data_IF_583181307557
#
_entry.id   IF_583181307557
#
_cell.length_a   1.000
_cell.length_b   1.000
_cell.length_c   1.000
_cell.angle_alpha   90.00
_cell.angle_beta   90.00
_cell.angle_gamma   90.00
#
_symmetry.space_group_name_H-M   'P 1'
#
loop_
_entity.id
_entity.type
_entity.pdbx_description
1 polymer ?
#
# COMPACT_ATOMS: atom_id res chain seq x y z
N UNK A 1 -13.07 -8.79 17.13
CA UNK A 1 -11.64 -8.89 16.73
C UNK A 1 -11.22 -8.95 15.27
N UNK A 2 -11.36 -7.83 15.19
CA UNK A 2 -11.19 -7.27 13.47
C UNK A 2 -9.57 -7.04 13.62
N UNK A 3 -8.56 -8.12 12.57
CA UNK A 3 -7.44 -7.76 12.51
C UNK A 3 -6.98 -6.64 11.65
N UNK A 4 -6.52 -5.55 11.73
CA UNK A 4 -5.67 -4.31 10.53
C UNK A 4 -4.92 -5.86 10.41
N UNK A 5 -4.91 -5.62 8.53
CA UNK A 5 -4.16 -6.72 7.66
C UNK A 5 -2.80 -6.76 7.35
N UNK A 6 -2.14 -6.04 8.39
CA UNK A 6 -0.65 -6.03 8.34
C UNK A 6 0.17 -7.00 7.17
N UNK A 7 1.04 -7.21 6.26
CA UNK A 7 1.69 -8.57 5.48
C UNK A 7 1.64 -9.80 6.60
N UNK A 8 1.45 -9.86 7.75
CA UNK A 8 1.91 -11.20 8.23
C UNK A 8 0.73 -11.06 9.33
N UNK A 9 -0.29 -10.76 8.92
CA UNK A 9 -1.68 -11.21 10.15
C UNK A 9 -1.21 -10.57 11.32
N UNK A 10 -0.45 -9.32 11.65
CA UNK A 10 0.17 -8.53 12.60
C UNK A 10 -1.51 -7.58 13.12
N UNK A 11 -1.69 -7.22 13.85
CA UNK A 11 -2.43 -6.56 14.68
C UNK A 11 -2.30 -5.05 15.08
N UNK A 12 -3.01 -4.33 15.20
CA UNK A 12 -3.15 -2.97 15.53
C UNK A 12 -3.71 -3.38 17.05
N UNK A 13 -3.47 -3.36 18.40
CA UNK A 13 -4.65 -3.34 19.44
C UNK A 13 -5.18 -1.93 20.09
N UNK A 14 -6.30 -1.68 20.78
CA UNK A 14 -6.98 -0.76 21.10
C UNK A 14 -7.39 0.37 20.48
N UNK A 15 -7.76 -0.36 19.15
CA UNK A 15 -8.38 0.95 18.33
C UNK A 15 -10.05 0.51 18.82
N UNK A 16 -10.42 2.04 18.74
CA UNK A 16 -12.28 1.58 18.75
C UNK A 16 -12.59 1.45 17.01
N UNK A 17 -13.44 -0.06 17.59
CA UNK A 17 -13.87 0.02 16.04
C UNK A 17 -15.57 0.81 16.01
N UNK A 18 -15.75 1.14 17.05
CA UNK A 18 -17.39 2.03 16.64
C UNK A 18 -16.85 3.52 15.89
N UNK A 19 -15.49 4.33 16.42
CA UNK A 19 -15.17 5.54 15.58
C UNK A 19 -14.91 5.18 14.14
N UNK A 20 -15.08 4.12 13.71
CA UNK A 20 -14.52 3.84 12.29
C UNK A 20 -15.64 4.27 11.42
N UNK A 21 -15.09 4.00 9.89
CA UNK A 21 -16.13 4.33 9.08
C UNK A 21 -15.59 4.09 7.66
N UNK A 22 -16.58 3.70 6.78
CA UNK A 22 -16.90 2.95 6.06
C UNK A 22 -16.39 3.87 4.55
N UNK A 23 -15.21 3.31 3.99
CA UNK A 23 -14.31 4.21 2.62
C UNK A 23 -15.43 3.49 1.27
N UNK A 24 -16.83 3.49 0.93
CA UNK A 24 -17.20 3.00 -0.36
C UNK A 24 -16.81 3.99 -1.25
N UNK A 25 -16.34 3.07 -2.21
CA UNK A 25 -15.97 3.89 -3.58
C UNK A 25 -16.40 2.95 -4.55
N UNK A 26 -17.04 4.07 -5.64
CA UNK A 26 -17.59 3.19 -7.12
C UNK A 26 -16.31 2.84 -7.87
N UNK A 27 -16.36 2.12 -9.45
CA UNK A 27 -15.65 1.88 -10.09
C UNK A 27 -14.69 3.57 -10.25
N UNK A 28 -13.79 3.86 -10.52
CA UNK A 28 -12.70 4.94 -11.04
C UNK A 28 -12.97 6.09 -10.18
N UNK A 29 -13.96 5.81 -8.95
CA UNK A 29 -13.16 6.50 -8.01
C UNK A 29 -12.20 6.34 -7.27
N UNK A 30 -11.49 7.41 -6.08
CA UNK A 30 -10.40 7.13 -5.66
C UNK A 30 -10.36 7.75 -4.35
N UNK A 31 -10.15 7.12 -3.51
CA UNK A 31 -9.59 7.63 -2.06
C UNK A 31 -7.84 7.69 -1.66
N UNK A 32 -7.74 8.93 -1.06
CA UNK A 32 -7.06 9.05 -0.58
C UNK A 32 -6.17 9.11 0.77
N UNK A 33 -5.83 8.84 1.34
CA UNK A 33 -5.13 8.49 2.89
C UNK A 33 -3.84 8.26 3.45
N UNK A 34 -3.33 8.91 4.79
CA UNK A 34 -2.37 9.11 4.91
C UNK A 34 -2.06 7.78 4.83
N UNK A 35 -0.49 7.57 5.10
CA UNK A 35 0.02 5.80 4.75
C UNK A 35 -0.43 5.43 6.54
N UNK A 36 -0.11 6.38 7.17
CA UNK A 36 -0.06 5.68 8.77
C UNK A 36 -2.02 5.22 9.13
N UNK A 37 -2.70 6.50 8.21
CA UNK A 37 -3.99 5.73 8.72
C UNK A 37 -4.33 4.33 8.83
N UNK A 38 -4.53 3.78 10.23
CA UNK A 38 -5.26 2.23 10.62
C UNK A 38 -6.27 2.38 9.87
N UNK A 39 -6.55 1.63 8.84
CA UNK A 39 -7.42 0.66 7.74
C UNK A 39 -7.21 -0.57 7.62
N UNK A 40 -8.49 -1.06 7.13
CA UNK A 40 -8.66 -2.91 6.99
C UNK A 40 -9.78 -2.91 5.72
N UNK A 41 -10.22 -3.58 5.46
CA UNK A 41 -10.97 -3.98 4.80
C UNK A 41 -11.47 -5.47 4.90
N UNK A 42 -13.29 -5.41 4.75
CA UNK A 42 -14.12 -6.50 4.71
C UNK A 42 -13.66 -7.32 4.03
N UNK A 43 -14.21 -8.77 4.15
CA UNK A 43 -13.81 -10.40 3.37
C UNK A 43 -14.89 -9.76 2.47
N UNK A 44 -14.63 -10.49 1.47
CA UNK A 44 -15.84 -10.64 0.56
C UNK A 44 -16.56 -11.50 0.21
N UNK A 45 -18.40 -10.91 0.68
CA UNK A 45 -18.79 -11.95 0.70
C UNK A 45 -19.80 -11.95 -0.69
N UNK A 46 -19.48 -10.95 -1.65
CA UNK A 46 -19.96 -11.17 -2.72
C UNK A 46 -19.84 -12.53 -3.56
N UNK A 47 -20.48 -12.68 -4.80
CA UNK A 47 -19.79 -13.98 -5.77
C UNK A 47 -19.10 -13.23 -6.77
N UNK A 48 -18.35 -11.83 -7.30
CA UNK A 48 -17.78 -11.31 -8.06
C UNK A 48 -16.11 -10.49 -6.90
N UNK A 49 -15.17 -10.50 -7.71
CA UNK A 49 -14.53 -9.47 -6.94
C UNK A 49 -14.15 -8.49 -6.37
N UNK A 50 -13.67 -8.32 -5.49
CA UNK A 50 -12.73 -6.43 -5.13
C UNK A 50 -11.67 -6.44 -5.39
N UNK A 51 -11.23 -5.86 -6.76
CA UNK A 51 -10.23 -5.22 -6.83
C UNK A 51 -9.74 -3.86 -6.47
N UNK A 52 -8.94 -3.93 -5.85
CA UNK A 52 -8.35 -2.11 -5.41
C UNK A 52 -6.79 -2.56 -5.94
N UNK A 53 -6.35 -0.66 -6.36
CA UNK A 53 -4.75 -0.83 -7.00
C UNK A 53 -4.44 0.19 -5.98
N UNK A 54 -3.52 0.11 -5.31
CA UNK A 54 -2.77 0.68 -4.15
C UNK A 54 -1.39 1.59 -5.33
N UNK A 55 -1.76 3.11 -5.05
CA UNK A 55 -0.35 3.82 -5.13
C UNK A 55 0.12 4.78 -3.85
N UNK A 56 1.22 4.46 -3.94
CA UNK A 56 1.97 5.36 -2.74
C UNK A 56 2.53 6.46 -3.66
N UNK A 57 2.72 7.60 -2.81
CA UNK A 57 3.01 9.02 -3.44
C UNK A 57 4.28 8.99 -2.07
N UNK A 58 5.37 9.56 -2.45
CA UNK A 58 6.20 9.53 -1.24
C UNK A 58 6.97 11.19 -1.77
N UNK A 59 7.81 12.23 -1.03
CA UNK A 59 8.49 13.15 -1.74
C UNK A 59 10.08 12.60 -1.72
N UNK A 60 10.78 13.67 -2.74
CA UNK A 60 11.78 12.67 -2.89
C UNK A 60 12.85 13.05 -1.61
N UNK A 61 12.75 13.74 -0.60
CA UNK A 61 13.70 13.17 0.55
C UNK A 61 13.34 11.85 1.45
N UNK A 62 12.79 11.27 1.32
CA UNK A 62 12.36 9.97 1.51
C UNK A 62 13.22 8.94 1.46
N UNK A 63 13.47 8.78 2.51
CA UNK A 63 14.64 7.10 2.46
C UNK A 63 14.21 6.18 3.01
N UNK A 64 14.02 5.01 2.19
CA UNK A 64 13.77 3.75 3.35
C UNK A 64 15.57 3.26 4.02
N UNK A 65 15.12 2.72 5.33
CA UNK A 65 16.15 2.65 6.30
C UNK A 65 16.25 1.34 6.62
N UNK A 66 15.74 0.14 6.16
CA UNK A 66 16.32 -1.36 6.23
C UNK A 66 16.97 -1.86 4.91
N UNK A 67 16.95 -1.63 3.50
CA UNK A 67 17.76 -1.99 3.20
C UNK A 67 18.74 -0.90 2.17
N UNK A 68 19.65 -1.30 1.42
CA UNK A 68 20.46 -0.45 0.85
C UNK A 68 19.90 0.34 -0.63
N UNK A 69 19.44 -0.63 -1.21
CA UNK A 69 18.12 -0.41 -2.45
C UNK A 69 17.01 -0.50 -2.58
N UNK A 70 16.40 0.66 -3.21
CA UNK A 70 15.10 0.87 -3.24
C UNK A 70 14.86 1.59 -4.55
N UNK A 71 13.56 1.63 -4.84
CA UNK A 71 13.25 1.87 -6.47
C UNK A 71 11.83 3.02 -6.19
N UNK A 72 11.51 3.69 -7.37
CA UNK A 72 10.41 4.73 -7.78
C UNK A 72 10.42 5.63 -8.62
N UNK A 73 9.27 5.47 -9.15
CA UNK A 73 8.76 6.70 -10.16
C UNK A 73 8.96 7.96 -10.20
N UNK A 74 9.63 8.56 -10.46
CA UNK A 74 9.64 10.32 -10.59
C UNK A 74 7.93 10.87 -11.20
N UNK A 75 7.21 11.18 -10.60
CA UNK A 75 5.74 11.50 -11.18
C UNK A 75 5.63 13.20 -11.18
N UNK A 76 6.15 13.64 -10.55
CA UNK A 76 6.09 15.43 -10.36
C UNK A 76 7.47 16.19 -10.17
N UNK A 77 7.66 16.94 -10.41
CA UNK A 77 8.71 17.95 -9.61
C UNK A 77 9.78 17.25 -10.62
N UNK A 78 11.51 17.38 -9.40
CA UNK A 78 12.79 17.11 -9.98
C UNK A 78 13.09 16.24 -8.34
N UNK A 79 13.98 15.19 -8.70
CA UNK A 79 14.61 14.48 -7.43
C UNK A 79 15.89 15.09 -7.21
N UNK A 80 16.58 15.83 -6.18
CA UNK A 80 17.86 16.36 -5.67
C UNK A 80 18.58 15.31 -4.57
N UNK A 81 18.18 14.72 -4.24
CA UNK A 81 18.33 13.56 -3.32
C UNK A 81 18.67 12.00 -3.59
N UNK A 82 18.55 11.30 -4.67
CA UNK A 82 18.60 10.25 -5.50
C UNK A 82 19.15 8.91 -4.07
N UNK A 83 17.90 8.92 -3.38
CA UNK A 83 17.76 8.22 -2.75
C UNK A 83 16.94 6.82 -2.72
N UNK A 84 16.28 6.82 -4.45
CA UNK A 84 15.87 6.04 -4.80
C UNK A 84 16.33 5.59 -6.51
N UNK A 85 16.22 4.12 -7.20
CA UNK A 85 16.63 4.20 -8.75
C UNK A 85 15.46 4.40 -9.21
N UNK A 86 15.75 5.66 -10.43
CA UNK A 86 14.26 5.81 -11.14
C UNK A 86 13.99 4.81 -12.13
N UNK A 87 12.79 4.19 -11.93
CA UNK A 87 12.20 2.94 -12.76
C UNK A 87 11.33 4.35 -14.00
N UNK A 88 12.21 3.13 -15.25
CA UNK A 88 11.94 3.86 -16.28
C UNK A 88 10.25 3.71 -17.24
N UNK A 89 10.27 4.86 -17.71
CA UNK A 89 8.60 4.64 -18.32
C UNK A 89 8.57 3.42 -19.16
N UNK A 90 7.65 2.49 -18.87
CA UNK A 90 7.10 1.50 -20.03
C UNK A 90 6.73 1.91 -21.73
N UNK A 91 7.73 1.76 -22.56
CA UNK A 91 7.58 2.07 -24.08
C UNK A 91 6.22 1.52 -24.25
N UNK A 92 5.59 0.40 -23.99
CA UNK A 92 4.17 -0.50 -23.94
C UNK A 92 4.08 -1.80 -23.37
N UNK A 93 3.56 -2.67 -23.31
CA UNK A 93 2.81 -3.25 -22.60
C UNK A 93 3.88 -4.35 -22.62
N UNK A 94 3.74 -4.80 -21.17
CA UNK A 94 5.33 -5.85 -20.72
C UNK A 94 6.71 -5.16 -21.27
N UNK A 95 6.87 -4.05 -21.29
CA UNK A 95 8.30 -3.64 -21.86
C UNK A 95 9.66 -4.70 -20.98
N UNK A 96 10.10 -5.15 -21.54
CA UNK A 96 11.40 -6.06 -20.61
C UNK A 96 11.98 -5.25 -20.23
N UNK A 97 12.52 -4.14 -19.97
CA UNK A 97 12.87 -3.79 -19.25
C UNK A 97 12.53 -2.89 -18.09
N UNK A 98 11.20 -2.62 -18.28
CA UNK A 98 10.86 -2.22 -16.81
C UNK A 98 10.00 -3.42 -16.10
N UNK A 99 9.80 -4.59 -16.94
CA UNK A 99 9.55 -6.09 -16.31
C UNK A 99 11.06 -5.95 -15.52
N UNK A 100 11.58 -6.40 -15.97
CA UNK A 100 13.17 -6.55 -14.82
C UNK A 100 13.18 -5.55 -14.04
N UNK A 101 13.16 -4.49 -13.91
CA UNK A 101 12.95 -3.71 -12.77
C UNK A 101 11.88 -3.98 -12.07
N UNK A 102 10.49 -4.37 -12.82
CA UNK A 102 9.65 -4.73 -11.44
C UNK A 102 10.04 -6.07 -10.70
N UNK A 103 10.45 -6.90 -11.73
CA UNK A 103 10.72 -8.23 -10.46
C UNK A 103 11.90 -8.04 -9.79
N UNK A 104 12.81 -7.07 -9.56
CA UNK A 104 14.00 -6.32 -8.97
C UNK A 104 13.59 -5.75 -7.48
N UNK A 105 12.36 -5.01 -7.66
CA UNK A 105 11.57 -4.14 -6.69
C UNK A 105 11.04 -4.88 -6.03
N UNK A 106 10.12 -6.01 -6.54
CA UNK A 106 9.48 -6.97 -6.01
C UNK A 106 9.84 -7.40 -5.08
N UNK A 107 11.13 -8.59 -5.71
CA UNK A 107 12.43 -9.28 -4.62
C UNK A 107 12.22 -8.62 -3.49
N UNK A 108 12.79 -6.91 -4.15
CA UNK A 108 13.73 -6.21 -3.07
C UNK A 108 12.86 -5.82 -1.46
N UNK A 109 10.93 -5.80 -1.76
CA UNK A 109 10.11 -5.55 -1.33
C UNK A 109 9.64 -6.77 -0.64
N UNK A 110 9.47 -7.72 -0.75
CA UNK A 110 9.31 -8.97 -0.30
C UNK A 110 10.41 -9.56 0.83
N UNK A 111 11.29 -9.17 0.26
CA UNK A 111 12.66 -9.58 1.68
C UNK A 111 12.57 -8.45 2.99
N UNK A 112 11.91 -7.43 2.61
CA UNK A 112 11.61 -6.57 3.67
C UNK A 112 10.35 -7.28 4.30
N UNK A 113 9.46 -7.49 3.76
CA UNK A 113 7.78 -7.31 4.30
C UNK A 113 7.78 -8.94 4.85
N UNK A 114 8.47 -9.69 4.09
CA UNK A 114 8.55 -11.42 4.56
C UNK A 114 9.48 -11.89 5.60
N UNK A 115 10.53 -10.63 5.49
CA UNK A 115 11.84 -11.14 6.89
C UNK A 115 11.14 -11.63 8.40
N UNK A 116 12.02 -12.50 8.50
CA UNK A 116 11.47 -13.15 9.76
C UNK A 116 9.73 -14.06 9.85
N UNK A 117 9.03 -13.74 8.60
CA UNK A 117 7.73 -14.15 8.65
C UNK A 117 7.43 -15.97 9.31
N UNK A 118 6.61 -16.53 9.62
CA UNK A 118 5.98 -17.68 9.34
C UNK A 118 5.25 -17.92 8.83
N UNK A 119 4.77 -18.87 7.76
CA UNK A 119 3.64 -19.13 7.10
C UNK A 119 2.18 -18.67 7.77
N UNK A 120 1.61 -18.36 6.74
CA UNK A 120 -0.35 -17.40 7.39
C UNK A 120 -0.96 -18.77 7.42
N UNK A 121 -1.56 -18.63 9.15
CA UNK A 121 -2.61 -19.61 9.27
C UNK A 121 -3.77 -18.46 9.05
N UNK A 122 -4.59 -19.17 8.33
CA UNK A 122 -6.06 -18.65 7.90
C UNK A 122 -6.87 -17.74 8.45
N UNK A 123 -6.75 -16.25 8.04
CA UNK A 123 -7.47 -14.83 8.54
C UNK A 123 -8.44 -14.97 7.87
N UNK A 124 -9.56 -15.08 8.46
CA UNK A 124 -11.22 -14.84 8.47
C UNK A 124 -11.62 -13.60 8.83
N UNK A 125 -12.22 -12.31 8.43
CA UNK A 125 -12.42 -11.15 9.24
C UNK A 125 -12.71 -9.88 8.85
N UNK A 126 -13.84 -9.43 9.28
CA UNK A 126 -14.61 -7.92 9.00
C UNK A 126 -13.65 -6.82 9.23
N UNK A 127 -13.63 -5.71 8.09
CA UNK A 127 -12.67 -4.98 8.48
C UNK A 127 -13.18 -3.09 8.21
N UNK A 128 -12.85 -2.36 8.54
CA UNK A 128 -13.61 -0.66 8.89
C UNK A 128 -12.21 0.54 8.62
N UNK A 129 -12.21 1.64 8.78
CA UNK A 129 -11.67 2.02 8.59
C UNK A 129 -11.45 4.26 9.95
N UNK A 130 -10.61 4.17 10.38
CA UNK A 130 -10.82 4.61 11.51
C UNK A 130 -9.48 6.33 11.59
N UNK A 131 -10.48 7.20 11.53
CA UNK A 131 -9.68 8.64 11.50
C UNK A 131 -9.41 9.28 13.14
N UNK A 132 -7.82 9.59 13.11
CA UNK A 132 -7.93 10.04 14.58
C UNK A 132 -7.21 11.56 13.75
N UNK A 133 -6.45 12.07 14.54
CA UNK A 133 -5.99 13.36 15.21
C UNK A 133 -4.58 13.12 14.35
N UNK A 134 -4.40 13.78 13.09
CA UNK A 134 -2.90 13.40 12.66
C UNK A 134 -1.98 14.68 13.18
N UNK A 135 -0.97 14.36 13.51
CA UNK A 135 0.80 15.48 13.58
C UNK A 135 1.57 15.20 12.70
N UNK A 136 1.78 16.28 11.66
CA UNK A 136 1.79 16.28 10.04
C UNK A 136 3.32 15.18 9.93
N UNK A 137 3.32 14.41 8.81
CA UNK A 137 3.98 13.88 8.13
C UNK A 137 3.30 13.80 7.10
N UNK A 138 3.24 14.06 5.83
CA UNK A 138 2.15 13.58 4.56
C UNK A 138 2.85 12.83 3.43
N UNK A 139 2.62 11.44 3.69
CA UNK A 139 2.78 10.65 2.89
C UNK A 139 1.31 9.93 2.39
N UNK A 140 1.10 10.12 1.08
CA UNK A 140 -0.27 9.67 0.47
C UNK A 140 -0.38 8.48 0.11
N UNK A 141 -1.23 7.37 0.29
CA UNK A 141 -2.22 6.32 -0.72
C UNK A 141 -2.72 6.66 -1.21
N UNK A 142 -3.01 5.98 -2.73
CA UNK A 142 -4.32 5.92 -3.39
C UNK A 142 -4.49 4.59 -3.32
N UNK A 143 -5.69 4.47 -3.29
CA UNK A 143 -6.98 3.17 -3.10
C UNK A 143 -7.51 3.38 -4.57
N UNK A 144 -7.85 2.58 -5.65
CA UNK A 144 -8.36 2.57 -7.06
C UNK A 144 -9.35 1.32 -6.76
N UNK A 145 -10.45 1.80 -6.70
CA UNK A 145 -11.40 0.13 -6.75
C UNK A 145 -12.14 0.13 -7.75
N UNK A 146 -11.98 -1.37 -8.79
CA UNK A 146 -13.17 -1.45 -10.03
C UNK A 146 -14.10 -2.62 -8.85
N UNK A 147 -15.08 -2.18 -8.93
CA UNK A 147 -16.58 -2.50 -8.48
C UNK A 147 -17.55 -2.60 -9.00
N UNK A 148 -17.69 -3.80 -10.11
CA UNK A 148 -19.27 -3.41 -10.60
C UNK A 148 -19.79 -4.32 -9.73
#
# INVERSE_FOLDING_TARGET
MSTICLTRGQEIRGIDEAASVNLAVKPGEVAIFDYRLAHASYPNSSDDRRIGVGIRYIPPETRQILRPWDSATLVRGEDRFGHFELEPRPRFDFDPEAVEIHKRADAAQRAVYYSGAQSPKTATGWQRIYLGPTAGLRSESLCITRCR
#
